data_IF_342500696346
#
_entry.id   IF_342500696346
#
_cell.length_a   1.000
_cell.length_b   1.000
_cell.length_c   1.000
_cell.angle_alpha   90.00
_cell.angle_beta   90.00
_cell.angle_gamma   90.00
#
_symmetry.space_group_name_H-M   'P 1'
#
loop_
_entity.id
_entity.type
_entity.pdbx_description
1 polymer ?
#
# COMPACT_ATOMS: atom_id res chain seq x y z
N UNK A 1 -68.42 -24.11 -5.25
CA UNK A 1 -66.83 -23.56 -6.28
C UNK A 1 -66.94 -22.37 -4.64
N UNK A 2 -65.63 -22.61 -3.88
CA UNK A 2 -65.21 -21.96 -2.59
C UNK A 2 -63.81 -21.63 -3.46
N UNK A 3 -63.93 -20.47 -3.33
CA UNK A 3 -62.63 -19.90 -3.55
C UNK A 3 -62.17 -19.57 -1.78
N UNK A 4 -61.34 -19.78 -1.08
CA UNK A 4 -60.25 -19.06 -0.21
C UNK A 4 -59.72 -18.19 -0.17
N UNK A 5 -60.04 -16.94 0.14
CA UNK A 5 -58.81 -15.79 0.46
C UNK A 5 -57.86 -16.04 1.13
N UNK A 6 -56.38 -16.38 0.99
CA UNK A 6 -55.19 -16.25 1.80
C UNK A 6 -54.61 -14.97 2.26
N UNK A 7 -55.11 -14.48 3.07
CA UNK A 7 -54.02 -13.34 3.88
C UNK A 7 -52.90 -13.81 3.93
N UNK A 8 -51.74 -12.52 3.24
CA UNK A 8 -50.48 -12.85 3.86
C UNK A 8 -49.98 -12.43 5.34
N UNK A 9 -49.22 -12.72 6.11
CA UNK A 9 -49.13 -12.79 7.29
C UNK A 9 -47.41 -12.06 6.97
N UNK A 10 -47.14 -11.16 7.12
CA UNK A 10 -45.39 -10.35 6.92
C UNK A 10 -45.13 -10.51 8.47
N UNK A 11 -45.13 -12.03 9.19
CA UNK A 11 -44.18 -11.69 10.89
C UNK A 11 -43.30 -13.11 11.42
N UNK A 12 -42.42 -13.59 10.43
CA UNK A 12 -41.51 -14.88 10.92
C UNK A 12 -40.23 -14.05 10.03
N UNK A 13 -39.84 -14.07 10.47
CA UNK A 13 -37.85 -13.92 11.01
C UNK A 13 -37.33 -13.93 12.26
N UNK A 14 -37.52 -14.99 12.90
CA UNK A 14 -37.18 -15.66 13.93
C UNK A 14 -35.96 -15.78 13.29
N UNK A 15 -34.96 -15.48 14.24
CA UNK A 15 -33.52 -16.24 14.10
C UNK A 15 -33.49 -16.98 15.52
N UNK A 16 -33.29 -18.35 15.28
CA UNK A 16 -33.05 -19.74 15.90
C UNK A 16 -32.05 -19.63 16.12
N UNK A 17 -30.93 -19.45 17.53
CA UNK A 17 -29.53 -19.67 17.50
C UNK A 17 -29.75 -21.07 17.75
N UNK A 18 -28.40 -21.90 16.88
CA UNK A 18 -28.56 -23.47 16.82
C UNK A 18 -27.23 -23.91 17.95
N UNK A 19 -27.67 -24.60 19.22
CA UNK A 19 -26.87 -25.47 19.58
C UNK A 19 -26.62 -26.63 18.97
N UNK A 20 -25.05 -26.99 18.92
CA UNK A 20 -24.72 -27.96 18.97
C UNK A 20 -24.36 -28.45 20.01
N UNK A 21 -25.62 -29.95 19.98
CA UNK A 21 -25.15 -30.77 20.65
C UNK A 21 -24.03 -31.89 20.66
N UNK A 22 -23.39 -31.64 21.50
CA UNK A 22 -22.32 -32.55 21.63
C UNK A 22 -22.06 -34.11 20.90
N UNK A 23 -20.53 -34.04 20.34
CA UNK A 23 -20.06 -35.28 20.20
C UNK A 23 -18.62 -35.50 21.25
N UNK A 24 -18.59 -36.54 21.57
CA UNK A 24 -17.78 -37.19 22.78
C UNK A 24 -16.75 -37.48 21.62
N UNK A 25 -15.47 -37.18 21.85
CA UNK A 25 -14.02 -37.88 21.59
C UNK A 25 -13.09 -37.62 22.58
N UNK A 26 -13.24 -39.18 23.32
CA UNK A 26 -12.18 -39.23 24.09
C UNK A 26 -10.58 -38.89 24.22
N UNK A 27 -10.23 -37.98 25.03
CA UNK A 27 -8.59 -38.89 25.28
C UNK A 27 -7.23 -38.13 24.88
N UNK A 28 -7.04 -36.77 25.69
CA UNK A 28 -5.61 -37.01 26.01
C UNK A 28 -5.35 -35.28 26.34
N UNK A 29 -4.65 -35.71 27.56
CA UNK A 29 -3.98 -34.46 28.17
C UNK A 29 -3.49 -32.85 27.43
N UNK A 30 -4.20 -32.12 28.46
CA UNK A 30 -3.28 -30.87 28.16
C UNK A 30 -3.79 -29.82 29.51
N UNK A 31 -2.52 -28.89 29.94
CA UNK A 31 -2.93 -28.02 31.15
C UNK A 31 -4.23 -27.53 31.48
N UNK A 32 -5.03 -27.46 32.75
CA UNK A 32 -5.72 -26.53 33.52
C UNK A 32 -5.52 -25.26 33.53
N UNK A 33 -7.01 -24.87 33.06
CA UNK A 33 -7.26 -23.17 33.16
C UNK A 33 -7.87 -23.18 34.41
N UNK A 34 -6.97 -22.06 34.90
CA UNK A 34 -6.86 -21.21 36.18
C UNK A 34 -5.81 -20.39 36.28
N UNK A 35 -6.37 -18.98 35.53
CA UNK A 35 -5.51 -18.13 35.76
C UNK A 35 -6.01 -16.59 35.06
N UNK A 36 -7.38 -16.81 34.57
CA UNK A 36 -8.11 -15.88 33.13
C UNK A 36 -9.26 -15.24 33.71
N UNK A 37 -9.86 -15.43 35.12
CA UNK A 37 -11.20 -15.08 35.36
C UNK A 37 -11.24 -13.79 36.36
N UNK A 38 -9.88 -13.21 36.55
CA UNK A 38 -10.00 -11.55 37.46
C UNK A 38 -9.77 -10.55 36.58
N UNK A 39 -10.19 -10.46 35.65
CA UNK A 39 -9.73 -9.12 34.32
C UNK A 39 -11.00 -8.32 33.59
N UNK A 40 -12.01 -8.93 34.34
CA UNK A 40 -13.33 -8.17 33.25
C UNK A 40 -13.84 -7.71 33.97
N UNK A 41 -14.20 -7.09 35.18
CA UNK A 41 -15.00 -6.17 35.85
C UNK A 41 -14.47 -4.91 35.61
N UNK A 42 -15.17 -4.01 35.20
CA UNK A 42 -15.44 -3.07 35.34
C UNK A 42 -14.79 -2.36 33.61
N UNK A 43 -15.72 -1.91 32.49
CA UNK A 43 -16.31 -0.75 31.56
C UNK A 43 -17.41 -0.74 31.89
N UNK A 44 -17.96 0.61 31.48
CA UNK A 44 -19.35 0.95 31.51
C UNK A 44 -19.98 0.88 30.13
N UNK A 45 -21.37 1.23 29.87
CA UNK A 45 -22.04 1.38 28.87
C UNK A 45 -21.83 1.78 27.47
N UNK A 46 -21.95 0.83 26.97
CA UNK A 46 -21.33 1.06 25.31
C UNK A 46 -20.23 -0.29 24.71
N UNK A 47 -20.68 -1.80 24.38
CA UNK A 47 -20.41 -2.40 24.58
C UNK A 47 -19.44 -2.56 22.66
N UNK A 48 -18.03 -2.21 23.29
CA UNK A 48 -17.36 -1.84 21.77
C UNK A 48 -16.88 -3.24 21.68
N UNK A 49 -16.51 -4.50 21.30
CA UNK A 49 -16.44 -5.73 21.04
C UNK A 49 -15.02 -5.55 19.89
N UNK A 50 -13.73 -5.67 20.07
CA UNK A 50 -12.45 -5.75 19.82
C UNK A 50 -12.28 -7.40 19.12
N UNK A 51 -12.36 -7.72 18.01
CA UNK A 51 -11.73 -8.81 17.22
C UNK A 51 -10.42 -8.60 16.33
N UNK A 52 -9.42 -8.79 16.95
CA UNK A 52 -7.99 -8.78 16.23
C UNK A 52 -7.60 -10.20 15.62
N UNK A 53 -7.50 -10.70 14.54
CA UNK A 53 -7.53 -11.34 13.58
C UNK A 53 -6.26 -12.18 13.62
N UNK A 54 -5.25 -11.15 14.76
CA UNK A 54 -3.65 -12.11 14.63
C UNK A 54 -3.52 -13.51 15.88
N UNK A 55 -4.42 -13.15 17.15
CA UNK A 55 -4.76 -14.28 17.86
C UNK A 55 -5.21 -15.50 17.33
N UNK A 56 -4.64 -16.20 15.94
CA UNK A 56 -5.15 -17.39 14.62
C UNK A 56 -5.37 -18.71 16.54
N UNK A 57 -4.68 -18.73 17.53
CA UNK A 57 -4.72 -19.59 18.27
C UNK A 57 -5.80 -19.69 19.77
N UNK A 58 -6.50 -18.60 19.34
CA UNK A 58 -7.63 -18.07 20.61
C UNK A 58 -9.17 -18.38 19.70
N UNK A 59 -9.44 -19.52 19.56
CA UNK A 59 -11.09 -19.33 19.69
C UNK A 59 -11.60 -18.85 20.13
N UNK A 60 -11.80 -17.38 19.80
CA UNK A 60 -12.70 -16.42 20.80
C UNK A 60 -14.02 -17.02 19.81
N UNK A 61 -14.67 -17.90 20.81
CA UNK A 61 -16.48 -18.82 20.43
C UNK A 61 -17.19 -17.71 20.40
N UNK A 62 -17.47 -17.45 19.25
CA UNK A 62 -18.85 -15.59 19.41
C UNK A 62 -19.99 -16.20 19.73
N UNK A 63 -20.48 -17.54 19.83
CA UNK A 63 -21.27 -18.16 20.99
C UNK A 63 -21.22 -17.42 22.12
N UNK A 64 -20.26 -17.07 22.76
CA UNK A 64 -19.46 -16.46 24.13
C UNK A 64 -19.70 -15.02 24.30
N UNK A 65 -20.20 -14.33 23.32
CA UNK A 65 -20.13 -13.06 23.08
C UNK A 65 -21.16 -12.65 23.96
N UNK A 66 -20.98 -12.03 25.12
CA UNK A 66 -22.20 -11.53 26.06
C UNK A 66 -23.66 -10.92 24.95
N UNK A 67 -24.95 -10.95 25.70
CA UNK A 67 -26.22 -10.39 25.05
C UNK A 67 -25.76 -9.07 25.66
N UNK A 68 -26.23 -8.26 24.33
CA UNK A 68 -26.17 -7.13 24.42
C UNK A 68 -26.96 -6.76 25.13
N UNK A 69 -26.10 -5.59 26.32
CA UNK A 69 -26.96 -4.97 27.53
C UNK A 69 -26.97 -3.17 27.11
N UNK A 70 -25.87 -3.09 25.68
CA UNK A 70 -25.95 -1.61 25.78
C UNK A 70 -26.91 -0.94 24.15
N UNK A 71 -27.19 0.01 24.27
CA UNK A 71 -27.63 0.46 23.60
C UNK A 71 -27.13 0.36 22.04
N UNK A 72 -26.08 0.68 22.01
CA UNK A 72 -24.87 0.43 20.36
C UNK A 72 -24.03 -0.76 20.67
N UNK A 73 -24.18 -1.31 19.72
CA UNK A 73 -22.96 -2.47 19.45
C UNK A 73 -22.34 -2.71 18.00
N UNK A 74 -21.20 -2.13 18.41
CA UNK A 74 -20.01 -1.77 17.18
C UNK A 74 -19.11 -2.64 17.58
N UNK A 75 -18.51 -3.81 16.18
CA UNK A 75 -17.83 -4.64 16.01
C UNK A 75 -16.66 -4.07 15.48
N UNK A 76 -15.53 -4.34 15.98
CA UNK A 76 -14.04 -3.51 14.59
C UNK A 76 -13.42 -4.72 14.96
N UNK A 77 -13.32 -4.99 13.46
CA UNK A 77 -12.70 -6.48 12.94
C UNK A 77 -11.36 -5.63 12.48
N UNK A 78 -10.42 -5.97 12.63
CA UNK A 78 -8.93 -6.02 11.64
C UNK A 78 -8.47 -7.20 11.35
N UNK A 79 -7.42 -7.16 10.09
CA UNK A 79 -6.85 -8.46 9.48
C UNK A 79 -7.47 -9.30 9.32
N UNK A 80 -8.61 -9.30 9.04
CA UNK A 80 -9.46 -10.71 8.31
C UNK A 80 -8.78 -11.51 7.23
N UNK A 81 -8.64 -12.69 7.76
CA UNK A 81 -8.17 -13.64 5.99
C UNK A 81 -9.12 -13.93 5.55
N UNK A 82 -8.72 -14.52 4.49
CA UNK A 82 -10.20 -15.12 3.56
C UNK A 82 -10.43 -16.36 3.86
N UNK A 83 -9.62 -16.83 4.52
CA UNK A 83 -9.80 -18.24 5.38
C UNK A 83 -10.91 -18.19 6.53
N UNK A 84 -10.54 -17.23 7.40
CA UNK A 84 -11.06 -16.92 8.71
C UNK A 84 -12.43 -16.51 7.96
N UNK A 85 -12.69 -16.00 6.76
CA UNK A 85 -14.17 -14.90 6.57
C UNK A 85 -14.95 -16.79 6.66
N UNK A 86 -14.22 -17.24 5.44
CA UNK A 86 -14.94 -18.50 5.21
C UNK A 86 -15.49 -19.46 6.12
N UNK A 87 -14.37 -19.08 7.40
CA UNK A 87 -14.87 -20.11 8.73
C UNK A 87 -15.53 -19.82 9.60
N UNK A 88 -15.19 -18.35 9.69
CA UNK A 88 -16.63 -18.03 10.84
C UNK A 88 -18.03 -17.16 9.87
N UNK A 89 -18.14 -17.30 8.75
CA UNK A 89 -19.13 -16.56 7.90
C UNK A 89 -20.18 -17.35 7.07
N UNK A 90 -19.30 -18.45 6.43
CA UNK A 90 -20.34 -18.99 6.26
C UNK A 90 -21.30 -19.52 7.13
N UNK A 91 -21.43 -20.21 8.52
CA UNK A 91 -22.63 -20.23 9.12
C UNK A 91 -23.43 -19.62 9.78
N UNK A 92 -23.18 -17.99 9.72
CA UNK A 92 -23.92 -16.84 10.24
C UNK A 92 -25.24 -16.42 9.20
N UNK A 93 -26.35 -16.56 9.64
CA UNK A 93 -27.68 -16.47 9.08
C UNK A 93 -27.70 -14.90 8.79
N UNK A 94 -27.75 -13.93 7.59
CA UNK A 94 -28.04 -12.88 7.44
C UNK A 94 -26.69 -11.99 7.25
N UNK A 95 -25.69 -12.53 7.37
CA UNK A 95 -24.36 -11.57 7.36
C UNK A 95 -24.15 -11.86 5.40
N UNK A 96 -23.84 -10.59 4.73
CA UNK A 96 -23.99 -10.83 3.11
C UNK A 96 -22.47 -10.97 3.00
N UNK A 97 -22.45 -12.44 2.12
CA UNK A 97 -21.23 -13.16 1.63
C UNK A 97 -20.26 -11.82 1.44
N UNK A 98 -21.16 -11.28 0.11
CA UNK A 98 -20.60 -9.97 -0.96
C UNK A 98 -20.22 -9.03 0.06
N UNK A 99 -20.59 -8.63 0.77
CA UNK A 99 -19.74 -7.67 1.87
C UNK A 99 -18.59 -8.21 1.76
N UNK A 100 -17.81 -8.58 2.43
CA UNK A 100 -16.69 -9.84 2.94
C UNK A 100 -15.91 -9.63 1.71
N UNK A 101 -16.34 -10.31 0.31
CA UNK A 101 -16.16 -10.31 -1.20
C UNK A 101 -15.40 -9.31 -1.29
N UNK A 102 -16.41 -7.70 -1.63
CA UNK A 102 -16.53 -6.51 -2.12
C UNK A 102 -15.19 -6.11 -1.17
N UNK A 103 -14.72 -6.40 -0.05
CA UNK A 103 -13.56 -5.89 1.32
C UNK A 103 -12.75 -6.10 0.64
N UNK A 104 -11.96 -7.40 0.37
CA UNK A 104 -11.01 -8.56 -0.35
C UNK A 104 -10.55 -7.97 -1.51
N UNK A 105 -11.70 -7.41 -2.43
CA UNK A 105 -11.37 -7.01 -4.22
C UNK A 105 -10.32 -5.41 -3.91
N UNK A 106 -8.89 -5.48 -4.82
CA UNK A 106 -8.13 -4.36 -4.93
C UNK A 106 -9.22 -3.15 -5.25
N UNK A 107 -10.11 -3.67 -6.11
CA UNK A 107 -11.01 -2.59 -7.00
C UNK A 107 -12.28 -2.82 -6.54
N UNK A 108 -13.40 -2.26 -6.34
CA UNK A 108 -14.73 -2.74 -6.75
C UNK A 108 -15.42 -3.03 -7.77
N UNK A 109 -15.85 -4.13 -9.10
CA UNK A 109 -16.97 -3.80 -10.12
C UNK A 109 -17.43 -2.64 -9.91
N UNK A 110 -17.51 -2.31 -11.24
CA UNK A 110 -18.39 -1.08 -11.92
C UNK A 110 -19.81 -1.59 -11.91
N UNK A 111 -20.50 -0.74 -10.98
CA UNK A 111 -21.96 -1.25 -10.87
C UNK A 111 -22.07 -2.16 -10.14
N UNK A 112 -21.55 -2.88 -9.06
CA UNK A 112 -21.33 -3.69 -8.26
C UNK A 112 -21.49 -2.88 -6.76
N UNK A 113 -21.54 -1.95 -6.74
CA UNK A 113 -22.11 -0.67 -5.61
C UNK A 113 -23.29 -0.85 -6.25
N UNK A 114 -24.14 -2.01 -5.77
CA UNK A 114 -25.57 -1.17 -5.29
C UNK A 114 -25.72 -1.22 -3.75
N UNK A 115 -24.85 -0.04 -3.41
CA UNK A 115 -25.29 0.56 -2.45
C UNK A 115 -26.48 0.10 -1.38
N UNK A 116 -26.24 -1.34 -1.08
CA UNK A 116 -27.40 -1.59 -0.17
C UNK A 116 -27.81 -0.55 1.15
N UNK A 117 -29.02 -0.04 1.27
CA UNK A 117 -28.67 1.35 2.42
C UNK A 117 -28.02 1.22 3.71
N UNK A 118 -27.43 -0.57 3.96
CA UNK A 118 -27.26 -0.49 5.14
C UNK A 118 -25.45 -0.71 5.11
N UNK A 119 -24.97 -0.81 4.22
CA UNK A 119 -23.15 -1.01 3.95
C UNK A 119 -22.84 0.03 2.87
N UNK A 120 -21.47 0.29 3.44
CA UNK A 120 -20.45 0.67 2.45
C UNK A 120 -18.98 0.40 2.24
N UNK A 121 -18.16 0.93 1.22
CA UNK A 121 -16.88 0.02 1.14
C UNK A 121 -16.07 1.63 0.68
N UNK A 122 -15.07 1.56 1.55
CA UNK A 122 -14.61 2.63 0.78
C UNK A 122 -12.68 2.25 0.91
N UNK A 123 -12.15 2.69 -0.43
CA UNK A 123 -10.69 2.45 -0.32
C UNK A 123 -9.56 3.56 -1.09
N UNK A 124 -9.16 3.86 -0.28
CA UNK A 124 -8.13 4.58 -0.48
C UNK A 124 -7.33 4.68 -0.18
N UNK A 125 -5.73 6.27 -0.87
CA UNK A 125 -4.73 5.78 0.05
C UNK A 125 -4.49 6.43 1.08
N UNK A 126 -3.27 6.25 1.97
CA UNK A 126 -3.16 6.39 2.90
C UNK A 126 -1.25 6.86 2.72
N UNK A 127 -0.94 7.92 3.37
CA UNK A 127 0.66 8.31 3.61
C UNK A 127 1.07 7.21 4.66
N UNK A 128 2.01 6.49 4.36
CA UNK A 128 3.13 5.65 5.25
C UNK A 128 4.30 6.09 4.81
N UNK A 129 5.55 5.85 6.13
CA UNK A 129 6.64 5.68 5.99
C UNK A 129 7.19 4.76 6.47
N UNK A 130 7.71 4.11 5.87
CA UNK A 130 8.71 2.77 5.92
C UNK A 130 10.73 3.14 5.59
N UNK A 131 11.21 2.81 6.44
CA UNK A 131 12.26 3.07 6.60
C UNK A 131 13.06 2.36 5.00
N UNK A 132 14.05 3.36 4.63
CA UNK A 132 14.64 2.90 3.53
C UNK A 132 15.48 1.76 3.19
N UNK A 133 16.01 1.44 4.19
CA UNK A 133 17.06 0.00 4.22
C UNK A 133 15.99 -0.91 3.57
N UNK A 134 14.94 -1.04 4.70
CA UNK A 134 14.10 -1.96 4.85
C UNK A 134 13.41 -2.15 3.68
N UNK A 135 13.12 -0.81 2.70
CA UNK A 135 12.38 -0.95 1.69
C UNK A 135 13.31 -1.66 0.73
N UNK A 136 14.51 -1.29 0.68
CA UNK A 136 15.76 -1.53 -0.35
C UNK A 136 15.74 -2.77 -0.32
N UNK A 137 15.61 -3.54 0.64
CA UNK A 137 15.82 -5.23 1.24
C UNK A 137 14.09 -6.00 0.50
N UNK A 138 13.39 -5.28 0.64
CA UNK A 138 12.25 -5.62 0.14
C UNK A 138 12.19 -5.81 -1.39
N UNK A 139 12.65 -4.52 -2.42
CA UNK A 139 12.22 -4.24 -3.57
C UNK A 139 13.45 -5.72 -4.42
N UNK A 140 14.43 -5.68 -3.21
CA UNK A 140 15.38 -6.82 -4.01
C UNK A 140 15.03 -8.29 -3.46
N UNK A 141 14.52 -8.42 -2.46
CA UNK A 141 13.60 -9.58 -2.36
C UNK A 141 12.29 -10.08 -3.61
N UNK A 142 11.53 -8.97 -3.57
CA UNK A 142 10.54 -8.95 -5.13
C UNK A 142 11.84 -8.96 -6.51
N UNK A 143 12.79 -8.97 -6.33
CA UNK A 143 13.53 -9.17 -7.64
C UNK A 143 14.38 -10.06 -7.46
N UNK A 144 14.03 -11.32 -6.63
CA UNK A 144 14.08 -12.94 -6.31
C UNK A 144 15.89 -12.50 -6.14
N UNK A 145 16.24 -11.71 -5.44
CA UNK A 145 17.47 -11.34 -4.95
C UNK A 145 17.40 -11.79 -3.30
N UNK A 146 19.08 -12.40 -2.96
CA UNK A 146 19.05 -12.40 -1.19
C UNK A 146 18.53 -11.28 -0.88
N UNK A 147 17.92 -11.45 1.14
CA UNK A 147 18.08 -10.73 1.74
C UNK A 147 19.49 -9.47 1.87
N UNK A 148 20.47 -10.34 2.09
CA UNK A 148 21.87 -9.83 2.22
C UNK A 148 22.26 -9.33 0.91
N UNK A 149 22.98 -8.32 0.50
CA UNK A 149 23.80 -7.89 -0.04
C UNK A 149 25.30 -8.68 -0.65
N UNK A 150 25.97 -9.01 0.33
CA UNK A 150 26.96 -9.95 0.49
C UNK A 150 26.63 -11.73 0.02
N UNK A 151 25.27 -11.88 0.17
CA UNK A 151 25.57 -13.57 -0.04
C UNK A 151 24.62 -13.78 -1.63
N UNK A 152 25.32 -14.85 -2.16
CA UNK A 152 24.81 -15.30 -3.05
C UNK A 152 23.68 -16.79 -3.15
N UNK A 153 24.03 -17.28 -1.27
CA UNK A 153 22.91 -18.50 -1.29
C UNK A 153 22.13 -17.84 0.15
N UNK A 154 21.21 -18.20 0.17
CA UNK A 154 20.44 -17.61 1.48
C UNK A 154 21.34 -18.01 3.01
N UNK A 155 20.99 -17.43 3.64
CA UNK A 155 22.35 -17.76 4.93
C UNK A 155 21.21 -18.62 5.30
N UNK A 156 19.93 -18.99 5.72
CA UNK A 156 18.75 -20.10 6.59
C UNK A 156 19.28 -21.18 5.62
N UNK A 157 20.25 -21.44 4.48
CA UNK A 157 20.53 -22.48 4.24
C UNK A 157 21.89 -23.42 4.88
N UNK A 158 22.61 -22.58 5.08
CA UNK A 158 23.97 -22.67 5.09
C UNK A 158 23.98 -22.57 7.32
N UNK A 159 22.81 -21.98 7.81
CA UNK A 159 23.13 -22.14 8.97
C UNK A 159 23.75 -21.11 9.68
N UNK A 160 23.65 -19.76 9.05
CA UNK A 160 24.14 -18.39 9.63
C UNK A 160 23.06 -17.69 9.77
N UNK A 161 23.73 -16.85 11.11
CA UNK A 161 23.01 -15.93 11.62
C UNK A 161 22.65 -14.49 10.78
N UNK A 162 21.53 -14.52 10.81
CA UNK A 162 21.24 -13.48 9.65
C UNK A 162 19.93 -12.86 9.90
N UNK A 163 19.56 -11.83 9.08
CA UNK A 163 18.10 -10.50 9.10
C UNK A 163 17.59 -11.21 8.40
N UNK A 164 15.85 -11.63 8.69
CA UNK A 164 15.23 -12.68 7.58
C UNK A 164 13.95 -11.60 7.71
N UNK A 165 13.62 -11.12 6.29
CA UNK A 165 12.04 -10.00 5.83
C UNK A 165 11.39 -11.07 6.23
N UNK A 166 10.26 -11.10 7.50
CA UNK A 166 9.17 -11.86 7.16
C UNK A 166 8.23 -10.94 6.87
N UNK A 167 7.45 -11.18 5.81
CA UNK A 167 6.34 -10.79 5.45
C UNK A 167 4.54 -11.05 6.49
N UNK A 168 3.78 -10.73 6.66
CA UNK A 168 2.85 -10.93 7.25
C UNK A 168 1.56 -10.51 7.51
N UNK A 169 0.34 -10.63 7.18
CA UNK A 169 -0.12 -12.27 6.18
C UNK A 169 -0.59 -11.84 4.66
N UNK A 170 -0.66 -12.79 4.05
CA UNK A 170 -0.59 -12.93 2.23
C UNK A 170 -1.89 -12.09 1.53
N UNK A 171 -2.56 -11.24 2.08
CA UNK A 171 -3.51 -10.10 1.54
C UNK A 171 -2.89 -8.82 1.59
N UNK A 172 -1.39 -8.79 0.61
CA UNK A 172 -1.11 -7.37 0.70
C UNK A 172 -1.50 -6.58 -0.85
N UNK A 173 -2.20 -5.46 -0.13
CA UNK A 173 -2.90 -4.60 -1.18
C UNK A 173 -1.56 -3.72 -1.48
N UNK A 174 -1.39 -3.23 -2.34
CA UNK A 174 -0.10 -2.62 -3.24
C UNK A 174 -0.15 -1.50 -2.48
N UNK A 175 1.10 -1.03 -2.58
CA UNK A 175 1.48 0.10 -1.93
C UNK A 175 2.64 0.67 -2.70
N UNK A 176 2.92 2.16 -3.01
CA UNK A 176 3.50 2.72 -4.19
C UNK A 176 4.30 3.68 -3.72
N UNK A 177 5.76 3.53 -3.80
CA UNK A 177 6.70 5.11 -3.82
C UNK A 177 6.11 6.19 -4.04
N UNK A 178 5.76 6.90 -3.11
CA UNK A 178 5.70 8.38 -3.56
C UNK A 178 6.92 9.18 -3.89
N UNK A 179 7.95 8.67 -3.69
CA UNK A 179 9.50 9.66 -4.00
C UNK A 179 10.22 8.60 -5.24
N UNK A 180 10.96 9.37 -6.29
CA UNK A 180 11.81 8.56 -7.19
C UNK A 180 12.48 7.27 -6.27
N UNK A 181 12.75 6.39 -6.75
CA UNK A 181 13.86 5.45 -6.62
C UNK A 181 14.78 5.94 -7.56
N UNK A 182 15.56 6.79 -6.70
CA UNK A 182 16.86 7.60 -6.63
C UNK A 182 18.00 6.26 -6.83
N UNK A 183 18.72 5.66 -8.00
CA UNK A 183 19.99 5.02 -7.50
C UNK A 183 21.20 5.89 -7.94
N UNK A 184 21.21 6.90 -6.85
CA UNK A 184 22.25 8.23 -6.68
C UNK A 184 23.08 7.48 -5.81
N UNK A 185 24.50 7.18 -6.63
CA UNK A 185 25.69 7.38 -6.17
C UNK A 185 25.70 8.07 -4.83
N UNK A 186 26.06 8.03 -3.29
CA UNK A 186 25.61 8.78 -2.32
C UNK A 186 26.94 9.68 -2.63
N UNK A 187 27.61 9.97 -3.11
CA UNK A 187 29.07 10.72 -3.53
C UNK A 187 28.81 12.26 -4.43
N UNK A 188 27.21 11.87 -5.27
CA UNK A 188 27.09 12.52 -6.34
C UNK A 188 26.29 13.62 -5.88
N UNK A 189 25.36 13.98 -4.39
CA UNK A 189 24.23 15.06 -3.56
C UNK A 189 24.97 15.61 -3.15
N UNK A 190 24.84 17.31 -3.06
CA UNK A 190 25.08 18.11 -2.38
C UNK A 190 25.31 17.85 -0.63
N UNK A 191 24.13 16.93 -0.24
CA UNK A 191 23.85 16.69 1.03
C UNK A 191 22.94 15.13 1.13
N UNK A 192 24.43 14.59 1.46
CA UNK A 192 23.41 13.15 1.92
C UNK A 192 22.54 12.58 3.45
N UNK A 193 22.43 14.13 4.10
CA UNK A 193 21.70 13.86 4.83
C UNK A 193 20.05 14.35 4.72
N UNK A 194 19.61 15.04 3.61
CA UNK A 194 18.72 15.46 2.87
C UNK A 194 18.10 14.41 2.34
N UNK A 195 18.43 13.14 2.54
CA UNK A 195 17.59 11.90 2.11
C UNK A 195 17.07 11.20 3.36
N UNK A 196 15.53 11.81 3.66
CA UNK A 196 15.02 10.90 4.45
C UNK A 196 15.25 9.67 4.89
N UNK A 197 15.76 9.29 5.81
CA UNK A 197 16.22 7.65 6.61
C UNK A 197 14.44 6.66 5.82
N UNK A 198 13.64 7.29 5.38
CA UNK A 198 12.08 6.99 5.36
C UNK A 198 12.36 7.22 3.83
N UNK A 199 11.39 6.03 2.91
CA UNK A 199 10.61 6.11 1.51
C UNK A 199 9.11 6.18 2.40
N UNK A 200 8.53 7.42 1.35
CA UNK A 200 7.22 7.75 1.66
C UNK A 200 6.28 7.07 0.60
N UNK A 201 5.03 6.51 1.03
CA UNK A 201 4.38 5.49 0.42
C UNK A 201 3.48 6.06 0.11
N UNK A 202 2.49 5.52 -0.68
CA UNK A 202 0.48 5.94 -1.13
C UNK A 202 0.61 4.40 -0.80
N UNK A 203 -0.42 3.83 0.32
CA UNK A 203 -0.98 2.66 1.17
C UNK A 203 -1.78 2.62 0.69
N UNK A 204 -2.39 1.79 -0.37
CA UNK A 204 -3.86 1.50 -0.35
C UNK A 204 -4.20 0.58 0.89
N UNK A 205 -5.06 1.48 1.83
CA UNK A 205 -6.36 0.87 2.58
C UNK A 205 -7.67 0.69 2.49
N UNK A 206 -8.45 -0.04 3.03
CA UNK A 206 -9.88 -0.33 2.82
C UNK A 206 -10.35 -0.30 3.92
N UNK A 207 -11.72 0.30 4.49
CA UNK A 207 -12.93 0.36 5.41
C UNK A 207 -13.84 -0.26 4.41
N UNK A 208 -14.37 -1.27 5.32
CA UNK A 208 -16.13 -1.72 5.07
C UNK A 208 -17.00 -1.65 6.64
N UNK A 209 -18.23 -0.80 6.36
CA UNK A 209 -19.05 -0.92 6.91
C UNK A 209 -20.73 -1.55 6.82
N UNK A 210 -21.11 -2.65 7.62
CA UNK A 210 -22.21 -2.94 7.22
C UNK A 210 -22.68 -2.86 8.67
N UNK A 211 -24.54 -2.37 8.83
CA UNK A 211 -24.78 -2.05 9.84
C UNK A 211 -26.70 -2.38 9.73
N UNK A 212 -27.76 -2.59 11.22
CA UNK A 212 -28.50 -3.39 10.81
C UNK A 212 -29.00 -2.31 12.77
N UNK A 213 -30.33 -2.27 12.69
CA UNK A 213 -31.09 -2.25 13.67
C UNK A 213 -31.82 -3.41 14.03
N UNK A 214 -31.68 -3.80 15.00
CA UNK A 214 -32.28 -4.93 15.72
C UNK A 214 -32.98 -4.61 17.32
N UNK A 215 -34.08 -4.72 17.29
CA UNK A 215 -35.14 -4.22 18.27
C UNK A 215 -34.76 -2.92 18.64
N UNK A 216 -34.40 -1.88 17.64
CA UNK A 216 -34.23 -0.31 17.92
C UNK A 216 -32.70 -0.14 18.71
N UNK A 217 -31.63 -1.80 18.65
CA UNK A 217 -30.63 -1.20 19.09
C UNK A 217 -29.46 -1.32 17.71
N UNK A 218 -29.05 -0.13 17.45
CA UNK A 218 -28.11 -0.49 16.83
C UNK A 218 -26.89 -1.46 16.42
N UNK A 219 -26.54 -2.21 15.33
CA UNK A 219 -25.85 -3.14 15.41
C UNK A 219 -25.00 -2.79 14.02
N UNK A 220 -23.12 -2.39 14.77
CA UNK A 220 -22.62 -2.18 13.48
C UNK A 220 -21.45 -3.24 13.12
N UNK A 221 -20.73 -3.55 12.27
CA UNK A 221 -19.85 -3.98 11.92
C UNK A 221 -18.86 -3.32 11.20
N UNK A 222 -17.43 -3.04 11.59
CA UNK A 222 -16.44 -1.94 10.63
C UNK A 222 -15.58 -3.07 10.27
N UNK A 223 -14.71 -3.69 9.54
CA UNK A 223 -14.17 -3.88 9.07
C UNK A 223 -12.49 -3.32 8.43
N UNK A 224 -11.65 -3.02 8.68
CA UNK A 224 -10.36 -2.36 8.47
C UNK A 224 -9.48 -3.82 7.79
N UNK A 225 -8.80 -3.18 6.87
CA UNK A 225 -7.23 -4.43 6.30
C UNK A 225 -6.40 -4.70 7.47
N UNK A 226 -5.70 -5.78 7.25
CA UNK A 226 -4.16 -5.37 8.05
C UNK A 226 -3.46 -5.08 8.11
N UNK A 227 -3.09 -4.63 9.29
CA UNK A 227 -1.87 -3.67 9.60
C UNK A 227 -0.53 -4.42 8.80
N UNK A 228 0.17 -3.41 8.31
CA UNK A 228 0.98 -4.05 8.00
C UNK A 228 2.30 -4.60 8.53
N UNK A 229 1.97 -5.59 8.97
CA UNK A 229 3.38 -5.91 9.94
C UNK A 229 4.47 -6.60 9.25
N UNK A 230 5.23 -6.08 8.64
CA UNK A 230 6.02 -6.10 7.83
C UNK A 230 7.63 -6.33 9.07
N UNK A 231 8.24 -7.02 9.24
CA UNK A 231 9.05 -7.19 10.52
C UNK A 231 10.10 -7.64 9.91
N UNK A 232 11.49 -7.31 10.18
CA UNK A 232 12.90 -7.81 9.76
C UNK A 232 13.05 -8.44 11.40
N UNK A 233 13.16 -10.35 11.02
CA UNK A 233 13.57 -10.93 12.32
C UNK A 233 14.77 -11.42 12.09
N UNK A 234 15.47 -10.86 13.23
CA UNK A 234 16.98 -11.18 13.63
C UNK A 234 16.88 -13.15 13.95
N UNK A 235 17.63 -13.97 12.90
CA UNK A 235 17.35 -15.15 13.18
C UNK A 235 18.97 -15.62 13.82
N UNK A 236 19.02 -15.98 15.02
CA UNK A 236 20.39 -16.66 15.42
C UNK A 236 20.79 -18.44 15.49
N UNK A 237 21.58 -19.08 14.89
CA UNK A 237 22.00 -20.30 14.84
C UNK A 237 23.24 -20.92 15.61
N UNK A 238 22.35 -21.86 16.55
CA UNK A 238 23.69 -22.33 17.26
C UNK A 238 24.58 -23.46 16.59
N UNK A 239 25.68 -23.06 16.90
CA UNK A 239 26.75 -24.18 15.99
C UNK A 239 26.46 -25.74 16.90
N UNK A 240 26.29 -26.87 15.72
CA UNK A 240 25.75 -28.40 15.80
C UNK A 240 25.03 -28.73 15.84
N UNK A 241 23.85 -28.02 15.94
CA UNK A 241 22.49 -29.11 15.56
C UNK A 241 21.35 -28.32 15.04
N UNK A 242 20.85 -29.12 14.02
CA UNK A 242 19.30 -28.48 13.18
C UNK A 242 18.56 -28.15 14.29
N UNK A 243 18.78 -27.49 14.76
CA UNK A 243 17.69 -26.52 15.97
C UNK A 243 17.12 -24.98 14.48
N UNK A 244 15.84 -25.56 15.03
CA UNK A 244 15.34 -24.03 14.92
C UNK A 244 15.98 -22.72 14.85
N UNK A 245 16.22 -21.68 14.38
CA UNK A 245 16.57 -20.66 14.44
C UNK A 245 15.92 -19.29 15.71
N UNK A 246 16.89 -19.36 16.61
CA UNK A 246 16.07 -18.40 17.91
C UNK A 246 15.85 -16.73 17.06
N UNK A 247 14.46 -16.22 17.18
CA UNK A 247 14.07 -15.19 17.04
C UNK A 247 14.76 -14.31 18.36
N UNK A 248 15.39 -13.35 18.02
CA UNK A 248 16.10 -12.22 19.00
C UNK A 248 15.51 -11.01 19.20
N UNK A 249 14.81 -10.23 17.59
CA UNK A 249 14.72 -8.88 17.66
C UNK A 249 13.77 -9.13 16.39
N UNK A 250 12.61 -8.35 16.52
CA UNK A 250 11.87 -7.99 15.43
C UNK A 250 11.34 -6.66 15.28
N UNK A 251 11.81 -6.13 14.32
CA UNK A 251 11.46 -4.45 13.69
C UNK A 251 10.78 -4.16 12.62
N UNK A 252 9.60 -3.41 13.28
CA UNK A 252 8.96 -3.30 12.26
C UNK A 252 9.09 -2.43 10.96
N UNK A 253 8.70 -2.38 9.79
CA UNK A 253 9.09 -1.31 8.61
C UNK A 253 8.61 -0.23 8.30
N UNK A 254 7.41 -0.19 8.98
CA UNK A 254 6.57 1.10 8.93
C UNK A 254 7.10 1.76 10.28
N UNK A 255 7.24 2.78 10.13
CA UNK A 255 7.05 3.72 11.30
C UNK A 255 5.83 4.27 12.15
N UNK A 256 4.67 4.54 11.19
CA UNK A 256 3.36 4.95 10.94
C UNK A 256 2.70 3.04 12.10
N UNK A 257 3.04 3.53 13.14
CA UNK A 257 2.64 2.30 14.25
C UNK A 257 0.77 2.55 14.49
N UNK A 258 0.41 3.37 13.92
CA UNK A 258 -1.29 3.73 14.60
C UNK A 258 -2.23 2.50 12.85
N UNK A 259 -2.49 1.67 13.37
CA UNK A 259 -3.50 1.11 12.77
C UNK A 259 -4.65 1.98 12.18
N UNK A 260 -5.65 1.23 11.03
CA UNK A 260 -6.70 2.38 10.49
C UNK A 260 -7.81 2.09 11.82
N UNK A 261 -7.60 0.87 12.36
CA UNK A 261 -8.56 0.76 13.89
C UNK A 261 -8.18 1.48 15.22
N UNK A 262 -7.11 1.29 15.21
CA UNK A 262 -6.80 2.49 16.71
C UNK A 262 -6.84 4.16 16.31
N UNK A 263 -6.77 4.22 14.97
CA UNK A 263 -6.93 5.90 14.65
C UNK A 263 -8.46 6.24 15.22
N UNK A 264 -9.51 5.18 14.89
CA UNK A 264 -10.82 4.91 14.73
C UNK A 264 -11.34 5.15 15.67
N UNK A 265 -10.43 4.63 16.76
CA UNK A 265 -10.70 4.22 18.19
C UNK A 265 -10.60 5.29 19.16
N UNK A 266 -9.54 5.79 18.93
CA UNK A 266 -9.25 7.23 19.07
C UNK A 266 -10.02 8.55 18.72
N UNK A 267 -10.46 8.49 17.27
CA UNK A 267 -11.60 9.18 17.33
C UNK A 267 -12.76 9.11 18.01
N UNK A 268 -13.26 8.10 18.27
CA UNK A 268 -14.25 7.67 18.71
C UNK A 268 -14.54 7.89 20.26
N UNK A 269 -13.38 8.03 20.63
CA UNK A 269 -13.01 8.05 22.23
C UNK A 269 -13.03 9.73 22.59
N UNK A 270 -12.91 9.97 21.59
CA UNK A 270 -12.94 11.55 21.51
C UNK A 270 -15.05 12.44 21.01
N UNK A 271 -15.55 11.82 20.62
CA UNK A 271 -16.93 11.83 20.83
C UNK A 271 -17.81 11.88 21.82
N UNK A 272 -18.50 12.71 22.08
CA UNK A 272 -19.55 12.29 23.35
C UNK A 272 -20.38 11.32 22.79
N UNK A 273 -20.56 10.72 24.25
CA UNK A 273 -21.56 9.31 24.29
C UNK A 273 -22.71 9.64 24.27
N UNK A 274 -23.20 10.44 24.28
CA UNK A 274 -24.68 10.94 23.85
C UNK A 274 -25.24 11.20 22.51
N UNK A 275 -23.94 11.90 22.17
CA UNK A 275 -24.02 11.62 20.38
C UNK A 275 -24.05 10.95 19.69
N UNK A 276 -23.10 9.76 19.91
CA UNK A 276 -23.05 8.64 19.58
C UNK A 276 -23.74 7.52 19.91
N UNK A 277 -24.85 7.78 20.72
CA UNK A 277 -26.02 7.01 21.12
C UNK A 277 -26.98 7.27 20.35
N UNK A 278 -27.27 8.90 19.80
CA UNK A 278 -28.25 8.80 19.06
C UNK A 278 -28.33 8.74 17.49
N UNK A 279 -27.15 8.95 17.31
CA UNK A 279 -26.67 8.79 15.79
C UNK A 279 -25.56 7.74 15.44
N UNK A 280 -25.30 7.05 16.01
CA UNK A 280 -24.04 6.19 15.73
C UNK A 280 -23.64 6.29 14.35
N UNK A 281 -24.71 5.28 13.68
CA UNK A 281 -24.00 5.29 12.05
C UNK A 281 -23.34 6.68 11.56
N UNK A 282 -23.98 7.81 11.52
CA UNK A 282 -23.65 9.49 11.23
C UNK A 282 -22.18 9.66 11.57
N UNK A 283 -22.16 9.24 13.16
CA UNK A 283 -20.79 9.52 13.88
C UNK A 283 -19.69 8.78 12.87
N UNK A 284 -19.79 7.44 12.93
CA UNK A 284 -18.85 6.62 12.21
C UNK A 284 -19.21 7.08 11.16
N UNK A 285 -19.44 6.87 10.00
CA UNK A 285 -19.68 8.12 8.71
C UNK A 285 -18.65 8.79 8.73
N UNK A 286 -18.84 10.10 9.50
CA UNK A 286 -18.22 11.14 9.53
C UNK A 286 -16.69 10.83 9.64
N UNK A 287 -16.12 10.23 11.28
CA UNK A 287 -15.19 9.62 11.49
C UNK A 287 -13.87 9.00 10.04
N UNK A 288 -14.93 8.18 9.30
CA UNK A 288 -14.19 7.18 8.63
C UNK A 288 -14.18 8.20 6.55
N UNK A 289 -14.88 8.94 6.90
CA UNK A 289 -15.05 10.24 5.60
C UNK A 289 -14.10 11.26 5.78
N UNK A 290 -13.94 11.58 6.98
CA UNK A 290 -12.32 12.63 7.85
C UNK A 290 -11.17 11.88 7.19
N UNK A 291 -10.99 10.53 7.65
CA UNK A 291 -9.94 9.69 7.64
C UNK A 291 -9.27 9.83 6.13
N UNK A 292 -10.40 9.47 5.42
CA UNK A 292 -10.09 9.30 3.82
C UNK A 292 -9.54 10.78 3.34
N UNK A 293 -10.45 11.83 3.41
CA UNK A 293 -10.07 13.11 3.26
C UNK A 293 -8.42 13.52 3.56
N UNK A 294 -8.37 13.51 5.39
CA UNK A 294 -7.04 13.72 5.21
C UNK A 294 -5.93 13.37 4.72
N UNK A 295 -6.06 11.55 4.40
CA UNK A 295 -5.16 10.70 4.43
C UNK A 295 -4.74 10.90 2.84
N UNK A 296 -5.91 11.57 2.08
CA UNK A 296 -6.00 12.04 0.80
C UNK A 296 -5.00 13.06 0.50
N UNK A 297 -5.22 14.06 1.20
CA UNK A 297 -4.82 15.79 1.15
C UNK A 297 -3.34 15.70 1.77
N UNK A 298 -2.96 14.27 2.24
CA UNK A 298 -1.48 13.76 2.43
C UNK A 298 -0.73 13.31 1.49
N UNK A 299 -1.30 12.59 1.10
CA UNK A 299 -0.81 11.99 -0.24
C UNK A 299 -0.91 13.04 -1.56
N UNK A 300 -1.64 13.58 -1.67
CA UNK A 300 -1.67 15.01 -2.60
C UNK A 300 -0.54 15.55 -2.53
N UNK A 301 -0.10 15.95 -1.18
CA UNK A 301 0.60 16.83 -0.62
C UNK A 301 2.31 16.01 -1.09
N UNK A 302 2.48 14.92 -0.94
CA UNK A 302 3.58 14.34 -1.15
C UNK A 302 3.85 14.56 -2.47
N UNK A 303 2.95 14.21 -3.37
CA UNK A 303 2.82 13.92 -4.64
C UNK A 303 3.20 15.33 -5.26
N UNK A 304 3.40 16.37 -4.84
CA UNK A 304 3.60 17.55 -4.97
C UNK A 304 4.66 17.86 -5.01
N UNK A 305 5.30 17.81 -3.25
CA UNK A 305 6.81 17.89 -3.61
C UNK A 305 7.66 17.38 -4.44
N UNK A 306 7.07 15.96 -4.60
CA UNK A 306 7.75 15.26 -5.23
C UNK A 306 8.20 15.82 -6.91
N UNK A 307 6.80 16.11 -6.99
CA UNK A 307 6.74 16.71 -8.63
C UNK A 307 7.75 18.29 -8.12
N UNK A 308 7.72 19.49 -7.90
CA UNK A 308 8.76 20.25 -7.28
C UNK A 308 10.74 19.88 -7.37
N UNK A 309 10.71 18.68 -6.83
CA UNK A 309 12.14 17.82 -6.82
C UNK A 309 11.71 17.46 -8.01
N UNK A 310 11.46 16.97 -9.15
CA UNK A 310 11.41 16.88 -10.33
C UNK A 310 11.80 17.54 -11.64
N UNK A 311 10.76 18.84 -11.01
CA UNK A 311 11.12 20.36 -11.61
C UNK A 311 12.13 20.88 -11.49
N UNK A 312 12.82 20.77 -10.03
CA UNK A 312 13.98 21.31 -9.88
C UNK A 312 15.35 20.61 -10.41
N UNK A 313 15.13 19.37 -10.57
CA UNK A 313 16.31 18.36 -10.75
C UNK A 313 16.43 18.20 -12.33
N UNK A 314 15.23 18.82 -13.04
CA UNK A 314 15.01 18.53 -14.38
C UNK A 314 15.98 19.68 -14.89
N UNK A 315 16.58 20.51 -14.04
CA UNK A 315 17.52 22.16 -14.57
C UNK A 315 19.20 21.49 -14.55
N UNK A 316 19.28 20.20 -13.92
CA UNK A 316 21.03 19.78 -13.99
C UNK A 316 20.91 18.22 -14.22
N UNK A 317 21.71 18.58 -15.32
CA UNK A 317 21.52 17.35 -17.01
C UNK A 317 22.06 15.98 -16.30
N UNK A 318 23.05 16.13 -14.96
CA UNK A 318 23.58 14.83 -14.95
C UNK A 318 22.41 14.02 -13.72
N UNK A 319 21.94 14.98 -12.78
CA UNK A 319 20.84 14.41 -12.18
C UNK A 319 19.75 13.53 -12.90
N UNK A 320 19.50 14.56 -14.45
CA UNK A 320 18.39 14.24 -15.36
C UNK A 320 18.47 12.69 -15.61
N UNK A 321 19.83 12.81 -16.52
CA UNK A 321 20.29 11.34 -16.53
C UNK A 321 20.09 10.16 -15.49
N UNK A 322 20.74 9.82 -14.44
CA UNK A 322 20.25 9.10 -13.46
C UNK A 322 18.84 9.35 -13.23
N UNK A 323 18.29 10.16 -12.99
CA UNK A 323 16.83 10.12 -12.54
C UNK A 323 15.45 9.64 -13.44
N UNK A 324 15.64 9.78 -14.64
CA UNK A 324 14.51 9.82 -15.74
C UNK A 324 14.43 8.28 -15.82
N UNK A 325 14.86 7.01 -15.78
CA UNK A 325 14.72 5.79 -15.76
C UNK A 325 13.59 5.74 -14.61
N UNK A 326 13.97 5.62 -13.43
CA UNK A 326 12.93 5.94 -12.02
C UNK A 326 11.48 6.78 -11.73
N UNK A 327 12.06 8.24 -12.73
CA UNK A 327 10.82 9.39 -12.81
C UNK A 327 9.62 8.67 -13.76
N UNK A 328 10.54 7.43 -15.18
CA UNK A 328 9.25 6.96 -15.94
C UNK A 328 8.30 6.05 -15.41
N UNK A 329 8.88 5.39 -14.11
CA UNK A 329 8.30 4.26 -13.68
C UNK A 329 7.24 4.76 -12.44
N UNK A 330 7.29 6.20 -12.08
CA UNK A 330 6.62 6.64 -11.07
C UNK A 330 5.78 7.06 -11.54
N UNK A 331 6.06 8.12 -12.73
CA UNK A 331 4.56 8.87 -13.74
C UNK A 331 4.00 7.48 -14.18
N UNK A 332 4.05 6.69 -14.42
CA UNK A 332 3.61 5.32 -15.09
C UNK A 332 2.50 5.46 -14.04
N UNK A 333 3.04 4.95 -12.14
CA UNK A 333 2.42 4.67 -11.49
C UNK A 333 0.99 6.05 -10.59
N UNK A 334 1.87 7.08 -10.68
CA UNK A 334 0.82 8.13 -10.81
C UNK A 334 -0.44 8.24 -11.19
N UNK A 335 -0.49 7.64 -12.43
CA UNK A 335 -1.34 8.26 -13.97
C UNK A 335 -2.20 7.38 -13.64
N UNK A 336 -2.03 6.50 -13.14
CA UNK A 336 -2.78 4.87 -12.54
C UNK A 336 -3.31 5.20 -11.17
N UNK A 337 -2.42 5.25 -10.47
CA UNK A 337 -3.29 5.93 -9.20
C UNK A 337 -4.17 7.15 -9.46
N UNK A 338 -4.02 8.48 -9.96
CA UNK A 338 -5.21 9.39 -10.16
C UNK A 338 -5.89 8.20 -10.44
N UNK A 339 -6.06 8.07 -11.71
CA UNK A 339 -7.03 7.28 -12.30
C UNK A 339 -7.95 6.52 -10.83
N UNK A 340 -7.60 5.57 -10.93
CA UNK A 340 -7.79 4.99 -9.39
C UNK A 340 -8.77 6.08 -7.92
N UNK A 341 -8.09 7.18 -7.74
CA UNK A 341 -8.55 7.56 -6.64
C UNK A 341 -9.77 8.49 -7.83
N UNK A 342 -9.49 8.91 -8.83
CA UNK A 342 -10.55 10.04 -9.07
C UNK A 342 -11.89 8.89 -9.35
N UNK A 343 -11.66 7.53 -9.65
CA UNK A 343 -13.25 6.59 -9.50
C UNK A 343 -13.83 6.31 -7.99
N UNK A 344 -12.39 6.22 -7.32
CA UNK A 344 -12.86 6.11 -5.44
C UNK A 344 -13.80 7.35 -5.21
N UNK A 345 -13.14 8.59 -5.64
CA UNK A 345 -13.70 9.46 -5.11
C UNK A 345 -15.27 9.85 -5.39
N UNK A 346 -15.31 9.24 -6.80
CA UNK A 346 -16.85 9.65 -7.55
C UNK A 346 -17.80 8.56 -7.10
N UNK A 347 -17.23 7.55 -6.40
CA UNK A 347 -17.57 6.44 -6.20
C UNK A 347 -18.41 6.58 -4.66
N UNK A 348 -17.63 6.98 -3.89
CA UNK A 348 -17.73 8.16 -2.63
C UNK A 348 -18.72 9.14 -2.57
N UNK A 349 -18.79 9.82 -3.49
CA UNK A 349 -19.60 11.05 -3.46
C UNK A 349 -21.21 10.80 -3.92
N UNK A 350 -21.14 9.46 -4.79
CA UNK A 350 -22.26 9.09 -4.80
C UNK A 350 -22.76 7.95 -3.62
N UNK A 351 -22.02 7.53 -3.20
CA UNK A 351 -22.70 7.40 -1.28
C UNK A 351 -22.92 8.19 -0.69
N UNK A 352 -22.48 9.44 -0.97
CA UNK A 352 -22.79 10.50 -0.04
C UNK A 352 -24.21 10.87 -0.09
N UNK A 353 -24.46 11.33 -1.60
CA UNK A 353 -25.25 11.77 -1.77
C UNK A 353 -26.69 11.02 -1.95
N UNK A 354 -26.57 9.53 -1.58
CA UNK A 354 -27.52 8.67 -1.48
C UNK A 354 -27.96 8.75 0.11
N UNK A 355 -27.06 8.71 1.11
CA UNK A 355 -27.44 8.45 2.32
C UNK A 355 -27.61 10.76 3.57
N UNK A 356 -27.49 11.26 2.31
CA UNK A 356 -28.04 12.40 2.66
C UNK A 356 -26.99 13.67 2.75
N UNK A 357 -27.19 15.15 3.44
CA UNK A 357 -26.30 15.38 4.09
C UNK A 357 -25.21 15.41 4.98
N UNK A 358 -23.57 15.11 5.11
CA UNK A 358 -23.21 14.58 5.87
C UNK A 358 -22.41 15.84 6.73
N UNK A 359 -21.89 16.22 7.69
CA UNK A 359 -21.09 17.19 7.86
C UNK A 359 -19.71 16.17 8.49
N UNK A 360 -18.56 17.12 7.82
CA UNK A 360 -17.43 17.05 7.84
C UNK A 360 -16.72 17.97 8.53
N UNK A 361 -15.53 18.06 9.72
CA UNK A 361 -15.50 18.94 10.40
C UNK A 361 -13.87 19.20 9.24
N UNK A 362 -13.43 20.76 9.26
CA UNK A 362 -12.44 21.04 8.18
C UNK A 362 -11.55 21.62 9.51
N UNK A 363 -11.80 22.67 10.49
CA UNK A 363 -11.28 22.91 11.20
C UNK A 363 -12.32 23.38 12.52
N UNK A 364 -11.33 23.57 13.70
CA UNK A 364 -12.27 23.87 14.94
C UNK A 364 -13.56 24.45 14.58
N UNK A 365 -14.95 24.49 14.81
CA UNK A 365 -15.53 25.53 14.39
C UNK A 365 -16.44 25.41 12.94
N UNK A 366 -15.60 25.09 12.05
CA UNK A 366 -16.32 24.79 10.66
C UNK A 366 -16.84 23.36 10.46
N UNK A 367 -18.04 23.39 10.01
CA UNK A 367 -18.09 21.83 9.52
C UNK A 367 -18.29 22.22 7.80
N UNK A 368 -17.84 21.60 7.29
CA UNK A 368 -18.51 21.71 5.57
C UNK A 368 -19.21 20.00 5.48
N UNK A 369 -20.09 20.52 4.38
CA UNK A 369 -20.90 19.18 3.66
C UNK A 369 -20.00 18.77 3.24
N UNK A 370 -20.09 17.28 3.59
CA UNK A 370 -19.17 16.22 2.81
C UNK A 370 -19.22 16.28 1.12
N UNK A 371 -20.25 16.37 0.66
CA UNK A 371 -20.25 16.47 -0.94
C UNK A 371 -19.50 17.55 -1.10
N UNK A 372 -19.39 18.47 -0.58
CA UNK A 372 -18.38 20.25 -0.60
C UNK A 372 -16.54 19.70 -0.66
N UNK A 373 -16.52 18.89 0.56
CA UNK A 373 -15.34 18.49 1.01
C UNK A 373 -14.57 17.53 -0.11
N UNK A 374 -15.64 16.17 -0.61
CA UNK A 374 -15.04 15.88 -1.35
C UNK A 374 -14.75 16.13 -3.11
N UNK A 375 -15.73 17.07 -3.14
CA UNK A 375 -16.02 17.87 -4.31
C UNK A 375 -14.62 18.72 -4.76
N UNK A 376 -14.51 19.38 -3.60
CA UNK A 376 -12.77 20.13 -3.05
C UNK A 376 -11.31 18.98 -3.58
N UNK A 377 -11.54 17.77 -2.89
CA UNK A 377 -10.58 17.03 -3.07
C UNK A 377 -11.09 16.36 -4.59
N UNK A 378 -12.18 16.14 -5.47
CA UNK A 378 -11.85 15.60 -6.54
C UNK A 378 -11.06 16.90 -7.41
N UNK A 379 -11.37 17.88 -7.44
CA UNK A 379 -10.41 18.75 -8.06
C UNK A 379 -9.31 19.05 -7.81
N UNK A 380 -8.76 19.04 -6.29
CA UNK A 380 -7.10 18.97 -6.20
C UNK A 380 -6.60 18.08 -7.03
N UNK A 381 -7.30 16.48 -6.55
CA UNK A 381 -6.77 15.19 -7.43
C UNK A 381 -6.54 15.82 -9.39
N UNK A 382 -7.61 16.25 -9.72
CA UNK A 382 -7.51 16.51 -11.05
C UNK A 382 -6.35 17.86 -11.54
N UNK A 383 -6.20 18.87 -10.12
CA UNK A 383 -5.02 19.54 -10.47
C UNK A 383 -3.78 18.90 -9.98
N UNK A 384 -3.59 18.02 -9.19
CA UNK A 384 -1.92 17.40 -8.97
C UNK A 384 -1.99 16.59 -10.35
N UNK A 385 -2.88 16.08 -10.84
CA UNK A 385 -3.02 14.99 -12.10
C UNK A 385 -2.63 15.71 -13.33
N UNK A 386 -3.06 17.19 -13.94
CA UNK A 386 -2.67 17.50 -14.28
C UNK A 386 -0.90 18.76 -14.61
N UNK A 387 -0.56 18.71 -13.17
CA UNK A 387 0.36 19.08 -13.00
C UNK A 387 1.24 18.08 -13.20
N UNK A 388 1.06 16.86 -12.46
CA UNK A 388 2.32 15.60 -12.99
C UNK A 388 2.62 15.40 -14.74
N UNK A 389 1.40 15.63 -15.69
CA UNK A 389 1.27 15.17 -17.02
C UNK A 389 1.90 16.13 -17.49
N UNK A 390 1.83 17.51 -16.83
CA UNK A 390 2.52 18.72 -17.70
C UNK A 390 4.33 18.50 -17.12
N UNK A 391 4.19 18.02 -16.08
CA UNK A 391 5.62 17.83 -15.34
C UNK A 391 6.45 16.69 -16.11
N UNK A 392 5.75 15.52 -16.62
CA UNK A 392 6.15 14.49 -17.41
C UNK A 392 6.15 14.66 -18.86
N UNK A 393 5.55 15.72 -19.27
CA UNK A 393 5.80 16.47 -20.82
C UNK A 393 7.13 17.70 -21.04
N UNK A 394 7.27 17.89 -19.89
CA UNK A 394 8.55 18.57 -19.83
C UNK A 394 9.94 17.83 -19.62
N UNK A 395 9.43 17.34 -18.62
CA UNK A 395 10.78 16.22 -19.02
C UNK A 395 10.97 15.36 -19.95
N UNK A 396 10.18 14.80 -20.79
CA UNK A 396 10.51 14.33 -22.12
C UNK A 396 10.78 14.96 -23.29
N UNK A 397 10.57 16.15 -23.18
CA UNK A 397 11.35 17.25 -23.98
C UNK A 397 12.86 17.58 -23.18
N UNK A 398 12.92 18.29 -22.64
CA UNK A 398 13.86 17.65 -21.94
C UNK A 398 15.22 16.86 -21.89
N UNK A 399 14.46 15.67 -21.76
CA UNK A 399 15.29 14.13 -22.32
C UNK A 399 15.50 14.42 -23.70
N UNK A 400 14.88 14.73 -24.69
CA UNK A 400 15.02 14.87 -26.17
C UNK A 400 15.70 15.90 -26.85
N UNK A 401 16.02 16.97 -25.78
CA UNK A 401 17.13 18.36 -25.81
C UNK A 401 18.65 17.69 -25.74
N UNK A 402 18.61 16.90 -24.56
CA UNK A 402 19.87 16.36 -23.91
C UNK A 402 20.12 15.60 -24.94
N UNK A 403 19.54 14.45 -25.52
CA UNK A 403 19.88 13.49 -26.52
C UNK A 403 20.51 14.32 -27.98
N UNK A 404 19.94 15.32 -28.19
CA UNK A 404 20.48 16.01 -28.79
C UNK A 404 21.22 16.37 -29.55
N UNK A 405 21.54 16.84 -28.21
CA UNK A 405 22.87 18.05 -28.12
C UNK A 405 23.50 16.76 -27.72
N UNK A 406 23.59 15.75 -27.06
CA UNK A 406 25.01 14.67 -27.08
C UNK A 406 25.30 14.22 -28.40
N UNK A 407 24.21 14.32 -29.38
CA UNK A 407 24.30 13.59 -30.44
C UNK A 407 25.02 14.11 -31.65
N UNK A 408 24.82 15.66 -31.24
CA UNK A 408 25.81 16.75 -31.44
C UNK A 408 27.23 16.69 -31.22
N UNK A 409 27.57 16.90 -30.17
CA UNK A 409 28.83 16.81 -29.88
C UNK A 409 29.30 15.73 -29.86
N UNK A 410 28.95 14.31 -29.98
CA UNK A 410 29.51 13.12 -30.74
C UNK A 410 29.67 12.98 -32.04
N UNK A 411 28.87 13.71 -33.19
CA UNK A 411 28.95 14.14 -34.42
C UNK A 411 30.24 15.03 -34.47
N UNK A 412 30.50 16.32 -33.52
CA UNK A 412 31.81 17.07 -33.83
C UNK A 412 33.07 15.70 -33.51
N UNK A 413 32.79 15.25 -32.02
CA UNK A 413 34.25 14.74 -31.89
C UNK A 413 34.44 13.31 -32.85
N UNK A 414 33.28 12.83 -33.49
CA UNK A 414 33.74 11.84 -34.94
C UNK A 414 34.42 13.07 -36.30
N UNK A 415 33.98 13.86 -36.56
CA UNK A 415 34.08 15.43 -37.45
C UNK A 415 35.33 15.45 -37.43
N UNK A 416 35.85 15.73 -35.77
CA UNK A 416 37.59 16.13 -35.70
C UNK A 416 38.04 14.80 -35.69
N UNK A 417 37.84 13.51 -35.47
CA UNK A 417 38.53 12.51 -35.53
C UNK A 417 39.21 12.00 -36.61
N UNK A 418 37.91 12.12 -38.08
CA UNK A 418 38.23 11.52 -39.39
C UNK A 418 39.18 13.14 -39.71
N UNK A 419 38.44 14.29 -39.64
CA UNK A 419 39.54 15.04 -40.13
C UNK A 419 41.68 14.68 -39.73
N UNK A 420 41.37 14.85 -38.53
CA UNK A 420 42.78 14.54 -38.02
C UNK A 420 43.40 13.01 -38.57
N UNK A 421 42.26 11.95 -39.08
CA UNK A 421 42.45 10.76 -39.65
C UNK A 421 43.37 10.82 -41.01
N UNK A 422 42.17 12.09 -41.71
CA UNK A 422 42.82 12.32 -42.77
C UNK A 422 44.10 12.92 -43.71
N UNK A 423 44.05 13.79 -42.45
CA UNK A 423 45.84 14.18 -42.48
C UNK A 423 46.52 12.68 -42.43
N UNK A 424 46.42 12.34 -41.31
CA UNK A 424 47.49 11.87 -40.34
C UNK A 424 47.61 9.92 -41.70
N UNK A 425 46.95 9.54 -42.21
CA UNK A 425 46.62 8.38 -42.55
C UNK A 425 47.63 8.90 -44.10
N UNK A 426 47.35 9.38 -44.62
CA UNK A 426 48.68 9.61 -45.93
C UNK A 426 50.21 10.28 -45.60
N UNK A 427 50.06 11.20 -44.49
CA UNK A 427 51.74 11.21 -44.27
C UNK A 427 52.43 9.63 -43.64
N UNK A 428 51.47 9.17 -42.95
CA UNK A 428 52.04 7.57 -41.88
C UNK A 428 52.76 6.68 -43.46
N UNK A 429 51.28 7.12 -44.40
CA UNK A 429 51.72 6.04 -45.49
C UNK A 429 53.38 6.69 -46.51
N UNK A 430 52.86 8.00 -46.97
CA UNK A 430 54.12 8.75 -46.90
C UNK A 430 55.64 8.13 -46.17
N UNK A 431 55.37 8.55 -45.12
CA UNK A 431 56.48 8.27 -43.82
C UNK A 431 57.23 6.53 -43.85
N UNK A 432 56.32 5.76 -44.07
CA UNK A 432 56.41 3.79 -43.97
C UNK A 432 57.08 3.53 -45.54
N UNK A 433 56.77 3.97 -46.80
CA UNK A 433 57.21 3.95 -47.92
C UNK A 433 58.76 4.70 -48.07
N UNK A 434 58.99 6.08 -47.62
CA UNK A 434 60.05 6.43 -47.58
C UNK A 434 61.35 5.48 -46.33
N UNK A 435 60.92 4.87 -45.28
CA UNK A 435 61.53 3.91 -43.78
C UNK A 435 61.53 2.97 -45.01
N UNK A 436 60.99 2.52 -45.50
CA UNK A 436 61.21 0.81 -45.78
C UNK A 436 62.41 0.71 -46.75
N UNK A 437 63.16 -0.15 -46.56
CA UNK A 437 64.66 -0.07 -46.98
C UNK A 437 64.46 -1.46 -48.58
N UNK A 438 64.56 -0.67 -49.25
CA UNK A 438 63.79 -1.15 -50.52
C UNK A 438 65.49 -1.57 -50.73
N UNK A 439 65.68 -2.77 -50.78
CA UNK A 439 66.67 -3.75 -51.57
C UNK A 439 66.55 -3.78 -53.08
N UNK A 440 67.40 -2.60 -53.85
CA UNK A 440 66.81 -2.38 -55.55
C UNK A 440 67.68 -3.52 -55.91
N UNK A 441 67.16 -4.65 -56.18
CA UNK A 441 67.76 -5.48 -56.50
C UNK A 441 68.10 -5.44 -58.14
N UNK A 442 69.53 -4.72 -58.27
CA UNK A 442 70.18 -4.32 -59.50
C UNK A 442 69.96 -5.86 -60.46
N UNK A 443 69.07 -5.87 -61.16
CA UNK A 443 69.60 -6.82 -62.09
C UNK A 443 70.17 -6.70 -63.52
N UNK A 444 70.70 -7.12 -63.02
CA UNK A 444 72.16 -6.73 -64.00
C UNK A 444 72.38 -7.80 -65.40
N UNK A 445 71.41 -6.85 -66.16
CA UNK A 445 71.15 -7.45 -67.32
C UNK A 445 72.51 -7.58 -68.14
N UNK A 446 73.28 -8.49 -68.12
CA UNK A 446 74.59 -8.50 -68.96
C UNK A 446 73.61 -9.13 -70.16
N UNK A 447 74.21 -8.18 -71.01
CA UNK A 447 73.98 -8.83 -72.62
C UNK A 447 75.02 -9.96 -72.92
N UNK A 448 74.29 -11.29 -73.21
CA UNK A 448 75.59 -11.74 -73.90
C UNK A 448 74.98 -11.91 -75.53
N UNK A 449 76.22 -11.70 -76.14
CA UNK A 449 76.31 -11.74 -77.38
C UNK A 449 75.46 -12.57 -78.41
#
# INVERSE_FOLDING_TARGET
MRAKSKTHDPEKGLFRIFRSKGAKTDGSNYPTSSDWESKLDEYTSGSLWLFDGQEYNKTVDLAKIPQPSASTNLFLLEGLSREAVDYFIRPTPGLNKTFFYHHFLDCLPEGEQKATSNSFFFKWRRRALQKRHLWNMETRIAAGKAYDSETLRNPADIGLDHKEFKSHPRIRRPYEPLEPQLKLNENSLPDPKAYSEYVRHAVHECCSFLWTKIDEKFVGVLVFDSPRKYATIQKKYKWGMEQQPEEIARELCFVDDFTARERFTRALDRIDQAVLSREPELVIKRIILQFIRDDYLAVLSNIRDTLEFIDFAMSNDNLLHDCVPGWRVLFGKLRMGFSHSERSISDLMKVIRHHGTLEIEQEPGHALDAEEAFCSLNKEVQAVRTRAESTFQALMSTMSIVESQKAIVQQETVSKLTSLAFFFIPLTLSASVFGMNIVVSSSTMTKRF
#
